data_IF_867502055655
#
_entry.id   IF_867502055655
#
_cell.length_a   1.000
_cell.length_b   1.000
_cell.length_c   1.000
_cell.angle_alpha   90.00
_cell.angle_beta   90.00
_cell.angle_gamma   90.00
#
_symmetry.space_group_name_H-M   'P 1'
#
loop_
_entity.id
_entity.type
_entity.pdbx_description
1 polymer ?
#
# COMPACT_ATOMS: atom_id res chain seq x y z
N UNK A 1 -7.53 12.65 15.04
CA UNK A 1 -7.28 11.95 13.62
C UNK A 1 -8.38 11.71 12.39
N UNK A 2 -9.68 11.04 13.60
CA UNK A 2 -11.08 10.94 12.70
C UNK A 2 -11.42 11.99 12.11
N UNK A 3 -11.64 13.44 12.29
CA UNK A 3 -12.61 14.17 11.79
C UNK A 3 -11.13 15.23 10.54
N UNK A 4 -9.89 15.32 10.82
CA UNK A 4 -8.71 15.75 9.73
C UNK A 4 -9.28 15.28 8.06
N UNK A 5 -9.43 13.44 7.59
CA UNK A 5 -9.71 13.41 6.38
C UNK A 5 -10.87 13.43 5.91
N UNK A 6 -12.02 13.42 6.37
CA UNK A 6 -13.19 14.26 6.26
C UNK A 6 -12.65 15.35 5.44
N UNK A 7 -12.66 16.32 6.19
CA UNK A 7 -12.38 17.67 6.28
C UNK A 7 -11.44 18.15 4.86
N UNK A 8 -10.36 17.16 5.24
CA UNK A 8 -9.03 17.70 3.58
C UNK A 8 -10.49 17.48 2.57
N UNK A 9 -11.21 16.04 2.86
CA UNK A 9 -11.95 15.17 1.15
C UNK A 9 -12.54 17.14 0.86
N UNK A 10 -13.61 17.78 1.70
CA UNK A 10 -14.79 18.46 1.55
C UNK A 10 -13.97 19.90 0.99
N UNK A 11 -12.58 20.58 1.90
CA UNK A 11 -11.95 21.16 0.89
C UNK A 11 -11.39 20.91 -0.29
N UNK A 12 -11.00 19.70 -0.61
CA UNK A 12 -10.80 19.31 -1.78
C UNK A 12 -12.05 19.04 -2.68
N UNK A 13 -12.89 19.01 -2.67
CA UNK A 13 -14.07 19.22 -3.59
C UNK A 13 -14.53 20.41 -3.58
N UNK A 14 -14.48 21.23 -2.48
CA UNK A 14 -14.52 23.04 -2.75
C UNK A 14 -14.03 23.50 -3.68
N UNK A 15 -12.20 23.06 -3.72
CA UNK A 15 -11.46 23.91 -4.61
C UNK A 15 -11.69 22.88 -5.89
N UNK A 16 -12.17 21.96 -6.30
CA UNK A 16 -12.76 21.39 -7.85
C UNK A 16 -13.89 22.52 -8.51
N UNK A 17 -14.89 22.67 -7.41
CA UNK A 17 -16.15 23.14 -7.62
C UNK A 17 -15.53 25.12 -7.92
N UNK A 18 -14.54 25.59 -7.14
CA UNK A 18 -14.50 27.04 -7.14
C UNK A 18 -13.38 26.61 -8.76
N UNK A 19 -12.47 26.03 -9.11
CA UNK A 19 -11.77 25.58 -10.14
C UNK A 19 -12.46 25.91 -11.43
N UNK A 20 -13.81 24.75 -10.94
CA UNK A 20 -14.95 25.03 -12.52
C UNK A 20 -15.59 25.78 -12.67
N UNK A 21 -16.55 26.86 -11.63
CA UNK A 21 -16.71 27.92 -11.10
C UNK A 21 -16.22 28.98 -11.83
N UNK A 22 -14.46 28.75 -11.70
CA UNK A 22 -13.93 29.71 -12.78
C UNK A 22 -14.01 29.90 -13.83
N UNK A 23 -13.60 28.56 -14.34
CA UNK A 23 -13.50 27.91 -15.48
C UNK A 23 -14.92 28.42 -16.63
N UNK A 24 -16.02 28.51 -15.99
CA UNK A 24 -16.95 28.92 -16.32
C UNK A 24 -17.43 30.08 -16.55
N UNK A 25 -16.96 30.79 -15.66
CA UNK A 25 -16.99 32.53 -15.30
C UNK A 25 -15.90 32.89 -16.68
N UNK A 26 -14.74 32.23 -16.79
CA UNK A 26 -13.66 32.42 -18.02
C UNK A 26 -14.27 32.54 -19.46
N UNK A 27 -14.80 31.38 -19.59
CA UNK A 27 -15.33 30.69 -21.03
C UNK A 27 -16.42 32.16 -21.69
N UNK A 28 -16.83 32.49 -20.60
CA UNK A 28 -18.14 33.43 -20.72
C UNK A 28 -18.29 34.91 -20.43
N UNK A 29 -16.71 35.51 -20.30
CA UNK A 29 -16.73 36.51 -19.96
C UNK A 29 -16.95 37.79 -20.60
N UNK A 30 -17.71 38.63 -19.96
CA UNK A 30 -17.72 40.06 -19.85
C UNK A 30 -17.13 40.84 -18.85
N UNK A 31 -16.65 42.51 -19.39
CA UNK A 31 -16.55 43.34 -18.84
C UNK A 31 -17.19 43.93 -17.30
N UNK A 32 -18.42 42.98 -16.81
CA UNK A 32 -18.78 43.26 -15.25
C UNK A 32 -18.63 41.58 -14.92
N UNK A 33 -17.77 40.68 -15.43
CA UNK A 33 -17.93 39.42 -14.53
C UNK A 33 -16.08 39.80 -14.06
N UNK A 34 -15.38 40.98 -14.22
CA UNK A 34 -13.98 40.39 -13.72
C UNK A 34 -14.24 41.08 -12.02
N UNK A 35 -15.30 41.47 -11.43
CA UNK A 35 -15.23 41.29 -9.77
C UNK A 35 -14.89 39.83 -9.26
N UNK A 36 -16.22 39.18 -9.94
CA UNK A 36 -16.30 37.56 -9.53
C UNK A 36 -15.35 36.87 -9.93
N UNK A 37 -14.01 37.24 -11.26
CA UNK A 37 -13.65 36.46 -11.52
C UNK A 37 -12.38 36.59 -10.39
N UNK A 38 -11.72 37.46 -10.04
CA UNK A 38 -10.88 38.15 -8.64
C UNK A 38 -11.54 37.75 -7.94
N UNK A 39 -13.26 38.01 -6.86
CA UNK A 39 -13.21 37.22 -5.96
C UNK A 39 -12.61 35.46 -5.90
N UNK A 40 -13.53 34.42 -6.84
CA UNK A 40 -13.09 33.16 -6.85
C UNK A 40 -11.65 33.13 -7.30
N UNK A 41 -10.48 33.69 -7.50
CA UNK A 41 -9.28 33.55 -8.17
C UNK A 41 -8.83 33.61 -6.36
N UNK A 42 -9.06 34.87 -5.53
CA UNK A 42 -9.13 35.01 -4.19
C UNK A 42 -9.03 33.82 -3.24
N UNK A 43 -10.73 33.03 -3.42
CA UNK A 43 -11.09 32.15 -2.37
C UNK A 43 -9.96 30.72 -3.02
N UNK A 44 -9.21 30.79 -4.47
CA UNK A 44 -8.72 29.24 -4.57
C UNK A 44 -7.45 29.72 -3.85
N UNK A 45 -6.96 30.63 -4.14
CA UNK A 45 -5.52 30.93 -3.15
C UNK A 45 -5.71 30.62 -2.00
N UNK A 46 -6.77 31.14 -0.85
CA UNK A 46 -7.14 30.47 0.13
C UNK A 46 -7.26 29.27 0.31
N UNK A 47 -8.24 28.66 -0.06
CA UNK A 47 -8.21 27.02 -0.03
C UNK A 47 -7.13 26.09 -0.33
N UNK A 48 -6.08 26.49 -1.26
CA UNK A 48 -4.75 26.30 -1.70
C UNK A 48 -4.01 26.42 -0.24
N UNK A 49 -4.19 27.93 0.30
CA UNK A 49 -3.15 27.87 1.73
C UNK A 49 -3.68 27.02 2.55
N UNK A 50 -4.87 26.73 3.09
CA UNK A 50 -5.63 26.05 3.75
C UNK A 50 -5.22 24.72 3.76
N UNK A 51 -5.03 24.20 2.34
CA UNK A 51 -5.08 22.62 2.53
C UNK A 51 -3.43 22.24 2.46
N UNK A 52 -2.58 23.12 2.03
CA UNK A 52 -0.74 23.19 2.62
C UNK A 52 -0.94 23.23 3.96
N UNK A 53 -1.81 23.66 5.04
CA UNK A 53 -1.97 24.18 6.43
C UNK A 53 -1.89 22.52 6.90
N UNK A 54 -2.85 22.07 6.34
CA UNK A 54 -3.40 20.65 6.79
C UNK A 54 -2.34 19.63 6.51
N UNK A 55 -1.57 19.70 5.56
CA UNK A 55 -0.26 18.56 5.47
C UNK A 55 -0.06 17.91 6.66
N UNK A 56 0.85 19.02 7.65
CA UNK A 56 1.39 18.71 9.53
C UNK A 56 0.00 17.09 9.90
N UNK A 57 -1.05 17.31 9.44
CA UNK A 57 -2.20 16.70 10.43
C UNK A 57 -2.29 15.21 9.50
N UNK A 58 -1.38 14.75 8.96
CA UNK A 58 -1.09 13.74 8.02
C UNK A 58 -0.10 13.06 8.02
N UNK A 59 0.93 13.72 8.41
CA UNK A 59 2.32 13.01 8.72
C UNK A 59 2.44 11.14 8.92
N UNK A 60 1.19 10.81 10.13
CA UNK A 60 1.12 9.61 10.09
C UNK A 60 0.89 8.49 9.19
N UNK A 61 0.11 8.76 7.39
CA UNK A 61 -0.14 8.01 6.94
C UNK A 61 0.82 8.17 5.43
N UNK A 62 1.40 6.88 5.92
CA UNK A 62 2.40 6.57 4.42
C UNK A 62 1.65 6.07 3.57
N UNK A 63 1.73 6.40 2.32
CA UNK A 63 1.13 6.23 0.96
C UNK A 63 1.98 5.39 0.16
N UNK A 64 1.88 4.35 -0.22
CA UNK A 64 3.09 3.42 -0.81
C UNK A 64 3.07 4.12 -2.83
N UNK A 65 4.57 4.43 -2.94
CA UNK A 65 4.19 4.65 -3.74
C UNK A 65 4.30 4.21 -5.34
N UNK A 66 4.31 2.93 -5.05
CA UNK A 66 3.18 2.18 -6.58
C UNK A 66 1.91 2.12 -6.31
N UNK A 67 0.80 3.13 -5.88
CA UNK A 67 -0.29 3.47 -5.71
C UNK A 67 -0.22 4.41 -6.68
N UNK A 68 0.38 5.59 -6.61
CA UNK A 68 0.20 6.91 -7.39
C UNK A 68 0.37 6.36 -8.88
N UNK A 69 0.91 5.54 -9.53
CA UNK A 69 1.22 4.87 -10.22
C UNK A 69 -0.64 4.46 -10.94
N UNK A 70 -1.27 3.94 -10.12
CA UNK A 70 -2.56 3.61 -10.53
C UNK A 70 -3.41 5.03 -10.68
N UNK A 71 -3.41 5.93 -10.08
CA UNK A 71 -3.72 7.09 -9.56
C UNK A 71 -3.36 7.85 -10.87
N UNK A 72 -2.08 7.91 -11.67
CA UNK A 72 -1.71 8.66 -12.57
C UNK A 72 -2.42 7.63 -14.11
N UNK A 73 -2.32 6.68 -14.00
CA UNK A 73 -2.96 5.49 -15.08
C UNK A 73 -4.58 5.79 -14.96
N UNK A 74 -5.21 6.72 -13.91
CA UNK A 74 -6.49 7.28 -13.96
C UNK A 74 -7.88 5.29 -13.85
N UNK A 75 -6.81 4.94 -12.95
CA UNK A 75 -7.19 3.54 -12.40
C UNK A 75 -7.34 3.53 -10.90
N UNK A 76 -8.87 2.91 -10.39
CA UNK A 76 -9.29 2.88 -9.20
C UNK A 76 -8.01 2.05 -8.17
N UNK A 77 -7.73 3.16 -7.45
CA UNK A 77 -6.72 2.73 -5.86
C UNK A 77 -7.02 1.36 -5.58
N UNK A 78 -8.09 1.04 -5.21
CA UNK A 78 -8.61 -0.40 -4.67
C UNK A 78 -7.55 -1.23 -5.51
N UNK A 79 -7.69 -1.19 -6.68
CA UNK A 79 -6.69 -2.24 -7.15
C UNK A 79 -5.80 -2.82 -6.91
N UNK A 80 -4.80 -1.40 -6.64
CA UNK A 80 -3.71 -2.08 -5.96
C UNK A 80 -3.61 -2.75 -4.92
N UNK A 81 -4.54 -2.80 -3.46
CA UNK A 81 -4.71 -3.23 -2.62
C UNK A 81 -5.36 -4.80 -3.08
N UNK A 82 -6.32 -5.23 -3.84
CA UNK A 82 -6.84 -6.66 -4.56
C UNK A 82 -4.96 -6.98 -5.00
N UNK A 83 -4.64 -6.58 -6.04
CA UNK A 83 -3.28 -6.88 -6.45
C UNK A 83 -2.28 -7.31 -5.35
N UNK A 84 -2.08 -6.54 -4.07
CA UNK A 84 -1.40 -6.21 -3.22
C UNK A 84 -1.16 -8.03 -2.56
N UNK A 85 -3.00 -8.35 -2.10
CA UNK A 85 -3.85 -9.08 -1.26
C UNK A 85 -3.17 -10.61 -2.15
N UNK A 86 -3.40 -10.31 -3.81
CA UNK A 86 -3.09 -11.57 -5.00
C UNK A 86 -2.11 -12.00 -4.64
N UNK A 87 -1.12 -11.18 -4.66
CA UNK A 87 0.40 -11.50 -4.99
C UNK A 87 0.89 -12.45 -3.51
N UNK A 88 0.73 -11.74 -2.57
CA UNK A 88 0.38 -11.81 -1.41
C UNK A 88 -0.01 -13.33 -1.10
N UNK A 89 -0.87 -13.63 -1.77
CA UNK A 89 -1.29 -15.30 -1.76
C UNK A 89 -0.99 -15.87 -2.38
N UNK A 90 -0.45 -16.00 -3.64
CA UNK A 90 0.18 -16.85 -4.57
C UNK A 90 2.22 -16.97 -4.08
N UNK A 91 1.91 -15.98 -3.11
CA UNK A 91 3.71 -15.93 -2.93
C UNK A 91 3.34 -17.15 -1.86
N UNK A 92 2.62 -17.27 -0.66
CA UNK A 92 2.18 -17.95 0.23
C UNK A 92 1.89 -19.39 0.16
N UNK A 93 1.47 -19.45 -1.24
CA UNK A 93 0.85 -20.70 -1.94
C UNK A 93 2.31 -21.71 -2.16
N UNK A 94 2.89 -20.38 -3.08
CA UNK A 94 4.34 -21.26 -3.36
C UNK A 94 5.60 -21.34 -2.04
N UNK A 95 5.16 -20.36 -1.46
CA UNK A 95 6.41 -20.84 -0.43
C UNK A 95 6.29 -22.53 0.77
N UNK A 96 4.61 -22.18 0.75
CA UNK A 96 4.35 -23.44 1.55
C UNK A 96 4.53 -24.85 0.14
N UNK A 97 4.21 -24.89 -1.27
CA UNK A 97 4.69 -25.61 -1.45
C UNK A 97 6.24 -26.16 -1.97
N UNK A 98 7.32 -25.34 -1.81
CA UNK A 98 8.32 -25.40 -1.80
C UNK A 98 8.59 -26.05 0.13
N UNK A 99 8.17 -25.53 1.07
CA UNK A 99 8.50 -26.32 2.60
C UNK A 99 7.81 -27.30 2.71
N UNK A 100 6.37 -28.15 1.43
CA UNK A 100 6.42 -29.07 1.71
C UNK A 100 7.03 -30.53 0.51
N UNK A 101 8.04 -29.50 -0.40
CA UNK A 101 8.83 -30.54 -0.92
C UNK A 101 9.65 -30.36 -0.54
N UNK A 102 10.64 -29.69 0.14
CA UNK A 102 11.97 -29.54 1.20
C UNK A 102 11.74 -30.98 2.17
N UNK A 103 10.12 -30.82 2.66
CA UNK A 103 9.98 -32.02 3.87
C UNK A 103 9.99 -33.01 2.90
N UNK A 104 9.33 -33.22 2.04
CA UNK A 104 9.31 -34.79 1.19
C UNK A 104 10.75 -35.18 0.91
N UNK A 105 11.66 -34.42 0.54
CA UNK A 105 12.99 -34.53 0.35
C UNK A 105 13.52 -35.48 1.21
N UNK A 106 13.68 -33.77 2.47
CA UNK A 106 14.52 -34.83 3.45
C UNK A 106 13.67 -36.35 4.07
N UNK A 107 12.34 -36.21 3.99
CA UNK A 107 11.95 -37.61 4.19
C UNK A 107 12.63 -38.91 3.71
N UNK A 108 12.77 -38.65 2.38
CA UNK A 108 13.53 -39.68 0.90
C UNK A 108 14.72 -39.64 1.27
N UNK A 109 14.99 -38.78 2.08
CA UNK A 109 16.87 -38.95 1.95
C UNK A 109 16.94 -39.65 3.05
N UNK A 110 16.30 -39.03 4.21
CA UNK A 110 16.65 -39.96 6.02
C UNK A 110 15.90 -41.32 5.34
N UNK A 111 15.25 -42.05 4.34
CA UNK A 111 14.97 -43.17 4.52
C UNK A 111 16.33 -43.90 3.55
N UNK A 112 16.71 -43.46 2.55
CA UNK A 112 18.27 -43.71 1.94
C UNK A 112 19.15 -43.70 2.74
N UNK A 113 19.42 -42.80 3.72
CA UNK A 113 20.75 -42.83 4.33
C UNK A 113 20.74 -43.88 5.35
N UNK A 114 19.28 -43.89 6.03
CA UNK A 114 19.17 -45.04 7.35
C UNK A 114 19.47 -46.46 6.18
N UNK A 115 19.44 -46.44 4.94
CA UNK A 115 19.08 -48.04 4.43
C UNK A 115 21.44 -48.15 4.28
N UNK A 116 21.87 -47.22 3.56
CA UNK A 116 23.25 -46.81 3.61
C UNK A 116 24.11 -47.00 4.98
N UNK A 117 23.54 -45.84 5.77
CA UNK A 117 24.10 -45.97 6.47
C UNK A 117 23.79 -45.62 8.10
N UNK A 118 22.93 -47.02 8.33
CA UNK A 118 22.46 -47.22 9.66
C UNK A 118 23.15 -46.53 11.04
N UNK A 119 24.38 -47.05 11.45
CA UNK A 119 24.91 -46.52 12.91
C UNK A 119 25.01 -44.78 12.76
N UNK A 120 25.46 -44.17 11.31
CA UNK A 120 25.81 -42.35 11.33
C UNK A 120 24.20 -42.14 11.55
N UNK A 121 23.28 -42.13 11.11
CA UNK A 121 21.64 -42.28 11.35
C UNK A 121 21.38 -42.31 12.64
N UNK A 122 21.24 -43.52 13.27
CA UNK A 122 21.08 -43.30 14.12
C UNK A 122 21.95 -42.22 15.40
N UNK A 123 22.64 -41.78 15.43
CA UNK A 123 23.64 -40.81 16.19
C UNK A 123 23.15 -39.40 15.80
N UNK A 124 22.91 -39.27 14.17
CA UNK A 124 22.06 -37.78 13.77
C UNK A 124 20.41 -37.87 14.45
N UNK A 125 20.01 -39.02 14.32
CA UNK A 125 18.91 -38.66 15.21
C UNK A 125 18.87 -38.33 16.56
N UNK A 126 20.00 -38.97 17.30
CA UNK A 126 19.94 -38.97 18.55
C UNK A 126 20.51 -37.46 19.01
N UNK A 127 21.38 -36.88 17.76
CA UNK A 127 21.55 -35.56 17.71
C UNK A 127 20.42 -34.43 17.86
N UNK A 128 19.22 -34.64 16.81
CA UNK A 128 18.28 -33.95 16.51
C UNK A 128 17.25 -33.97 17.45
N UNK A 129 17.04 -34.71 18.40
CA UNK A 129 16.31 -34.95 19.14
C UNK A 129 16.85 -34.40 20.66
N UNK A 130 18.09 -33.92 20.62
CA UNK A 130 18.60 -33.03 21.97
C UNK A 130 17.70 -31.78 21.48
N UNK A 131 17.49 -31.11 22.40
CA UNK A 131 16.54 -29.68 22.22
C UNK A 131 17.78 -28.42 22.14
N UNK A 132 17.69 -28.04 20.86
CA UNK A 132 18.39 -26.75 20.78
C UNK A 132 18.72 -26.19 22.05
N UNK A 133 20.00 -26.29 22.69
CA UNK A 133 20.61 -25.52 23.60
C UNK A 133 21.20 -23.52 23.47
N UNK A 134 19.43 -22.87 22.83
CA UNK A 134 19.56 -21.77 22.11
C UNK A 134 18.48 -21.35 22.63
N UNK A 135 18.30 -20.94 23.85
CA UNK A 135 17.42 -20.10 24.47
C UNK A 135 18.22 -19.44 25.69
N UNK A 136 18.85 -18.51 25.34
CA UNK A 136 20.15 -17.99 25.87
C UNK A 136 20.25 -16.37 24.93
#
# INVERSE_FOLDING_TARGET
>A
MSDSLPKLKTDLEYLIEKTWNLYVTVTDFQAQSQPRVDQVLNEIIGLLKDVDQMKGQFQEIQIPGQLLNYVDDLKNPQMFTRDCLQRTLERNEEINGKNETLAKFADTLAVELSSQFPNQMTEYRLWKAKPSSVDQ
#
